data_IF_920990866712
#
_entry.id   IF_920990866712
#
_cell.length_a   1.000
_cell.length_b   1.000
_cell.length_c   1.000
_cell.angle_alpha   90.00
_cell.angle_beta   90.00
_cell.angle_gamma   90.00
#
_symmetry.space_group_name_H-M   'P 1'
#
loop_
_entity.id
_entity.type
_entity.pdbx_description
1 polymer ?
#
# COMPACT_ATOMS: atom_id res chain seq x y z
N UNK A 1 -21.03 -12.22 23.00
CA UNK A 1 -21.22 -12.31 21.46
C UNK A 1 -20.84 -11.03 20.93
N UNK A 2 -19.90 -11.22 20.18
CA UNK A 2 -19.64 -9.88 19.17
C UNK A 2 -20.79 -9.74 18.08
N UNK A 3 -21.14 -8.59 17.92
CA UNK A 3 -21.98 -7.99 17.38
C UNK A 3 -21.66 -8.51 15.52
N UNK A 4 -23.32 -9.26 15.05
CA UNK A 4 -22.67 -9.71 13.17
C UNK A 4 -22.19 -7.62 12.53
N UNK A 5 -22.54 -6.92 12.79
CA UNK A 5 -21.84 -5.57 12.38
C UNK A 5 -20.19 -5.38 12.72
N UNK A 6 -19.55 -5.83 14.00
CA UNK A 6 -17.97 -5.61 14.02
C UNK A 6 -17.51 -7.25 12.97
N UNK A 7 -18.14 -7.96 12.64
CA UNK A 7 -17.57 -9.38 11.92
C UNK A 7 -17.76 -8.50 10.57
N UNK A 8 -18.98 -8.09 9.84
CA UNK A 8 -18.66 -7.80 8.56
C UNK A 8 -17.82 -6.48 7.93
N UNK A 9 -17.20 -5.69 9.54
CA UNK A 9 -16.29 -4.53 8.98
C UNK A 9 -14.69 -5.44 9.11
N UNK A 10 -14.70 -6.14 9.75
CA UNK A 10 -13.15 -6.97 9.87
C UNK A 10 -12.97 -7.92 8.69
N UNK A 11 -14.07 -8.74 8.36
CA UNK A 11 -13.95 -9.58 6.75
C UNK A 11 -13.46 -8.15 5.72
N UNK A 12 -14.43 -7.28 5.58
CA UNK A 12 -13.88 -6.30 4.47
C UNK A 12 -12.62 -5.75 4.74
N UNK A 13 -12.37 -5.60 6.05
CA UNK A 13 -11.18 -4.79 5.92
C UNK A 13 -9.57 -5.71 5.96
N UNK A 14 -10.33 -7.00 6.21
CA UNK A 14 -8.79 -8.05 5.58
C UNK A 14 -8.60 -8.38 3.93
N UNK A 15 -10.34 -8.36 3.49
CA UNK A 15 -10.20 -9.46 2.24
C UNK A 15 -9.65 -7.85 1.29
N UNK A 16 -9.74 -6.83 1.84
CA UNK A 16 -9.21 -5.25 1.44
C UNK A 16 -7.36 -5.74 1.37
N UNK A 17 -7.05 -5.50 2.79
CA UNK A 17 -5.88 -6.13 2.94
C UNK A 17 -5.16 -7.13 2.10
N UNK A 18 -5.65 -8.24 1.91
CA UNK A 18 -5.01 -9.25 1.49
C UNK A 18 -5.18 -8.75 -0.21
N UNK A 19 -5.69 -7.90 -0.68
CA UNK A 19 -5.78 -7.42 -2.47
C UNK A 19 -4.77 -6.71 -2.02
N UNK A 20 -4.35 -5.98 -1.37
CA UNK A 20 -3.11 -4.83 -1.57
C UNK A 20 -1.61 -5.80 -1.34
N UNK A 21 -2.07 -7.26 -0.58
CA UNK A 21 -0.68 -7.59 0.34
C UNK A 21 -0.29 -8.36 -1.47
N UNK A 22 -1.54 -9.08 -2.40
CA UNK A 22 -1.39 -9.89 -3.48
C UNK A 22 -0.64 -9.10 -4.42
N UNK A 23 -0.85 -7.80 -4.50
CA UNK A 23 -0.24 -6.41 -5.39
C UNK A 23 0.96 -6.05 -5.93
N UNK A 24 1.24 -5.79 -3.95
CA UNK A 24 2.27 -5.31 -3.91
C UNK A 24 3.25 -6.10 -3.41
N UNK A 25 3.09 -7.40 -2.93
CA UNK A 25 4.16 -8.66 -2.41
C UNK A 25 4.38 -9.59 -3.35
N UNK A 26 3.24 -9.76 -4.27
CA UNK A 26 2.98 -10.94 -4.67
C UNK A 26 2.71 -12.37 -3.93
N UNK A 27 1.84 -12.09 -2.83
CA UNK A 27 1.55 -12.75 -1.99
C UNK A 27 0.18 -13.54 -2.25
N UNK A 28 0.40 -15.33 -2.17
CA UNK A 28 -0.87 -16.15 -2.59
C UNK A 28 -1.41 -16.14 -1.39
N UNK A 29 -2.76 -16.29 -1.36
CA UNK A 29 -3.50 -16.44 0.05
C UNK A 29 -3.38 -16.84 1.23
N UNK A 30 -2.42 -18.25 1.19
CA UNK A 30 -1.56 -18.83 2.18
C UNK A 30 -0.34 -17.95 3.16
N UNK A 31 0.28 -16.99 2.32
CA UNK A 31 1.10 -16.17 3.11
C UNK A 31 0.30 -14.88 4.04
N UNK A 32 -0.40 -14.78 3.10
CA UNK A 32 -1.50 -13.53 3.89
C UNK A 32 -1.85 -14.14 5.12
N UNK A 33 -2.49 -15.47 5.03
CA UNK A 33 -3.94 -15.82 6.31
C UNK A 33 -2.58 -16.65 6.98
N UNK A 34 -1.17 -16.64 7.16
CA UNK A 34 -0.14 -17.08 7.99
C UNK A 34 0.91 -16.36 8.54
N UNK A 35 0.60 -14.97 8.04
CA UNK A 35 1.27 -13.74 8.58
C UNK A 35 0.80 -13.16 9.73
N UNK A 36 1.52 -13.15 10.39
CA UNK A 36 0.82 -12.20 11.29
C UNK A 36 0.81 -10.71 11.52
N UNK A 37 0.27 -10.14 12.43
CA UNK A 37 -0.56 -8.50 12.62
C UNK A 37 0.55 -7.59 12.74
N UNK A 38 1.94 -8.18 13.34
CA UNK A 38 3.13 -7.41 13.56
C UNK A 38 4.03 -7.37 12.29
N UNK A 39 4.10 -8.94 11.56
CA UNK A 39 4.89 -8.53 10.91
C UNK A 39 4.32 -8.07 9.45
N UNK A 40 2.78 -7.61 9.31
CA UNK A 40 2.18 -6.91 8.11
C UNK A 40 2.30 -5.14 8.97
N UNK A 41 2.17 -5.09 9.82
CA UNK A 41 3.15 -3.52 10.41
C UNK A 41 4.24 -3.18 10.22
N UNK A 42 4.93 -4.47 10.14
CA UNK A 42 6.98 -4.25 10.14
C UNK A 42 6.68 -3.97 8.54
N UNK A 43 6.03 -4.95 7.52
CA UNK A 43 6.39 -4.56 6.10
C UNK A 43 6.13 -3.29 5.40
N UNK A 44 4.60 -3.00 6.29
CA UNK A 44 3.76 -1.54 5.66
C UNK A 44 4.50 -0.63 6.20
N UNK A 45 4.85 -0.56 7.32
CA UNK A 45 5.73 0.62 7.94
C UNK A 45 7.18 0.68 7.40
N UNK A 46 7.85 -0.35 6.77
CA UNK A 46 8.90 -0.19 5.39
C UNK A 46 8.32 0.28 4.25
N UNK A 47 7.73 -0.28 3.44
CA UNK A 47 6.84 0.36 2.91
C UNK A 47 6.76 1.87 2.43
N UNK A 48 6.48 2.58 3.68
CA UNK A 48 6.19 3.84 4.07
C UNK A 48 7.65 4.73 4.08
N UNK A 49 8.18 4.30 4.79
CA UNK A 49 9.56 4.82 4.73
C UNK A 49 10.37 5.04 3.30
N UNK A 50 10.16 3.88 2.64
CA UNK A 50 10.63 3.76 1.24
C UNK A 50 10.21 5.16 0.42
N UNK A 51 9.17 5.58 0.79
CA UNK A 51 8.43 6.25 -0.16
C UNK A 51 8.51 7.56 0.67
N UNK A 52 9.65 7.77 1.18
CA UNK A 52 10.39 9.46 1.47
C UNK A 52 11.30 9.65 1.69
N UNK A 53 11.61 8.65 0.21
CA UNK A 53 12.48 8.83 -0.93
C UNK A 53 11.92 10.27 -2.08
N UNK A 54 11.92 10.85 -2.81
CA UNK A 54 11.36 11.81 -3.77
C UNK A 54 10.79 11.42 -4.08
N UNK A 55 9.33 11.63 -4.14
CA UNK A 55 7.91 10.92 -4.48
C UNK A 55 7.66 11.04 -5.99
N UNK A 56 7.03 10.31 -6.81
CA UNK A 56 6.49 10.65 -8.05
C UNK A 56 6.31 12.38 -8.03
N UNK A 57 7.13 12.93 -9.25
CA UNK A 57 6.88 14.29 -9.43
C UNK A 57 5.98 15.34 -9.18
N UNK A 58 5.54 16.14 -8.69
CA UNK A 58 4.24 16.83 -8.53
C UNK A 58 3.96 17.77 -10.10
N UNK A 59 2.84 17.56 -10.44
CA UNK A 59 2.63 18.55 -11.63
C UNK A 59 3.31 19.71 -11.93
N UNK A 60 3.28 20.29 -10.79
CA UNK A 60 4.07 21.61 -10.64
C UNK A 60 5.79 21.40 -11.08
N UNK A 61 6.27 20.27 -10.50
CA UNK A 61 7.61 19.66 -11.13
C UNK A 61 7.70 19.57 -12.72
N UNK A 62 6.87 18.85 -12.70
CA UNK A 62 6.67 18.06 -14.42
C UNK A 62 6.40 19.43 -15.26
N UNK A 63 5.82 20.48 -14.67
CA UNK A 63 5.52 21.89 -15.58
C UNK A 63 7.38 22.38 -15.61
N UNK A 64 7.74 22.59 -14.64
CA UNK A 64 9.21 23.34 -14.46
C UNK A 64 9.99 22.18 -15.17
N UNK A 65 9.96 21.41 -15.46
CA UNK A 65 11.09 20.62 -16.23
C UNK A 65 10.80 20.45 -17.66
N UNK A 66 9.65 20.83 -17.90
CA UNK A 66 8.66 20.78 -19.68
C UNK A 66 9.41 22.33 -19.93
N UNK A 67 9.65 23.30 -19.49
CA UNK A 67 10.18 24.46 -19.24
C UNK A 67 11.83 25.01 -19.79
N UNK A 68 12.75 23.94 -18.45
CA UNK A 68 13.65 23.50 -18.52
C UNK A 68 14.17 22.74 -19.95
N UNK A 69 13.64 21.95 -20.34
CA UNK A 69 13.71 21.34 -21.21
C UNK A 69 12.82 21.48 -22.17
N UNK A 70 12.80 22.06 -23.33
CA UNK A 70 11.87 22.66 -24.20
C UNK A 70 12.72 21.41 -25.32
N UNK A 71 11.79 20.38 -25.39
CA UNK A 71 12.11 19.30 -26.44
C UNK A 71 12.36 20.56 -28.31
N UNK A 72 13.24 20.63 -28.48
CA UNK A 72 12.99 21.43 -29.91
C UNK A 72 12.20 20.99 -30.82
#
# INVERSE_FOLDING_TARGET
>A
MSSPETEGLFSGSATRLFALAALLLGWRPAEFWGATPMELQAIFAEMERARDGDGPPELGDIAKLMEMFPDG
#
